data_IF_511828398505
#
_entry.id   IF_511828398505
#
_cell.length_a   1.000
_cell.length_b   1.000
_cell.length_c   1.000
_cell.angle_alpha   90.00
_cell.angle_beta   90.00
_cell.angle_gamma   90.00
#
_symmetry.space_group_name_H-M   'P 1'
#
loop_
_entity.id
_entity.type
_entity.pdbx_description
1 polymer ?
#
# COMPACT_ATOMS: atom_id res chain seq x y z
N UNK A 1 -1.18 -3.13 -6.08
CA UNK A 1 -0.93 -2.06 -5.82
C UNK A 1 -1.67 -0.74 -6.32
N UNK A 2 -2.06 -1.05 -7.12
CA UNK A 2 -3.00 0.39 -7.59
C UNK A 2 -4.36 -0.27 -6.89
N UNK A 3 -5.12 -1.53 -7.07
CA UNK A 3 -6.45 -1.58 -6.57
C UNK A 3 -6.03 -1.42 -4.61
N UNK A 4 -5.10 -1.55 -4.25
CA UNK A 4 -5.24 -1.83 -2.89
C UNK A 4 -4.87 -0.35 -2.72
N UNK A 5 -4.39 0.77 -3.27
CA UNK A 5 -4.35 2.23 -2.70
C UNK A 5 -5.90 2.72 -3.13
N UNK A 6 -6.41 2.43 -4.34
CA UNK A 6 -7.93 2.79 -4.47
C UNK A 6 -9.08 2.66 -3.33
N UNK A 7 -8.88 1.34 -3.00
CA UNK A 7 -9.71 0.60 -1.87
C UNK A 7 -9.23 1.55 -0.60
N UNK A 8 -8.00 1.85 0.10
CA UNK A 8 -8.22 2.44 1.28
C UNK A 8 -8.45 4.74 1.04
N UNK A 9 -8.41 4.87 0.04
CA UNK A 9 -8.63 6.08 -0.79
C UNK A 9 -10.28 6.17 -0.41
N UNK A 10 -11.13 5.31 -1.42
CA UNK A 10 -12.40 4.92 -0.68
C UNK A 10 -13.01 5.24 0.56
N UNK A 11 -12.28 4.38 1.71
CA UNK A 11 -12.18 4.34 2.87
C UNK A 11 -12.16 5.58 3.38
N UNK A 12 -11.10 6.45 2.92
CA UNK A 12 -10.80 7.51 3.56
C UNK A 12 -11.60 9.18 2.92
N UNK A 13 -12.39 8.58 1.92
CA UNK A 13 -13.54 9.22 1.43
C UNK A 13 -14.91 8.81 2.19
N UNK A 14 -15.04 7.47 2.60
CA UNK A 14 -16.34 7.65 3.27
C UNK A 14 -16.23 7.60 4.83
N UNK A 15 -15.10 7.91 5.72
CA UNK A 15 -14.64 8.18 6.90
C UNK A 15 -14.79 9.68 6.87
N UNK A 16 -14.90 10.58 5.68
CA UNK A 16 -14.57 12.60 5.41
C UNK A 16 -13.25 12.31 6.39
N UNK A 17 -12.21 11.75 6.58
CA UNK A 17 -10.94 11.95 6.97
C UNK A 17 -9.97 12.93 5.60
N UNK A 18 -9.29 13.30 6.00
CA UNK A 18 -8.36 13.82 5.28
C UNK A 18 -6.97 12.65 5.72
N UNK A 19 -6.39 12.46 4.61
CA UNK A 19 -5.35 11.34 4.70
C UNK A 19 -4.16 11.63 3.90
N UNK A 20 -2.86 11.06 4.66
CA UNK A 20 -1.75 11.75 3.22
C UNK A 20 -0.86 10.16 3.49
N UNK A 21 -0.26 9.84 2.62
CA UNK A 21 0.60 8.68 2.26
C UNK A 21 2.05 9.16 2.99
N UNK A 22 2.72 8.52 3.82
CA UNK A 22 3.58 8.90 4.18
C UNK A 22 4.76 7.57 4.02
N UNK A 23 4.25 6.65 4.06
CA UNK A 23 5.43 5.43 3.50
C UNK A 23 4.54 4.41 2.98
N UNK A 24 5.49 3.76 2.08
CA UNK A 24 4.48 2.63 0.81
C UNK A 24 5.56 1.54 1.80
N UNK A 25 5.40 0.10 2.19
CA UNK A 25 5.64 -0.80 2.23
C UNK A 25 5.62 -1.76 1.68
N UNK A 26 7.04 -2.55 1.45
CA UNK A 26 6.68 -3.37 0.48
C UNK A 26 7.04 -4.74 1.85
N UNK A 27 7.22 -6.18 1.31
CA UNK A 27 8.04 -7.47 1.82
C UNK A 27 9.14 -7.10 2.39
N UNK A 28 9.76 -7.33 3.63
CA UNK A 28 11.43 -7.10 3.60
C UNK A 28 12.12 -7.86 2.68
N UNK A 29 13.46 -7.39 2.93
CA UNK A 29 14.67 -7.53 1.94
C UNK A 29 14.96 -9.36 1.94
N UNK A 30 15.23 -10.21 3.14
CA UNK A 30 14.26 -11.54 3.04
C UNK A 30 13.51 -12.22 2.17
N UNK A 31 12.64 -11.45 1.73
CA UNK A 31 11.37 -11.95 0.70
C UNK A 31 11.83 -11.27 -0.50
N UNK A 32 12.96 -11.27 -1.30
CA UNK A 32 13.08 -10.76 -2.57
C UNK A 32 12.12 -10.93 -3.42
N UNK A 33 11.72 -9.95 -4.32
CA UNK A 33 10.90 -9.95 -5.83
C UNK A 33 12.55 -10.57 -6.96
N UNK A 34 11.63 -11.82 -7.26
CA UNK A 34 12.58 -12.04 -8.49
C UNK A 34 12.14 -11.24 -9.91
N UNK A 35 12.49 -10.43 -10.43
CA UNK A 35 12.40 -9.44 -11.65
C UNK A 35 11.90 -10.34 -12.70
N UNK A 36 12.05 -11.98 -12.81
CA UNK A 36 11.21 -12.89 -13.69
C UNK A 36 9.65 -13.55 -13.42
N UNK A 37 9.67 -13.12 -11.95
CA UNK A 37 8.15 -13.73 -11.29
C UNK A 37 7.86 -12.41 -10.36
N UNK A 38 7.14 -11.84 -10.99
CA UNK A 38 6.70 -10.30 -10.10
C UNK A 38 5.34 -10.43 -9.45
N UNK A 39 4.80 -11.66 -9.46
CA UNK A 39 3.89 -12.38 -8.89
C UNK A 39 3.80 -12.74 -7.40
N UNK A 40 5.29 -13.11 -7.00
CA UNK A 40 6.07 -12.98 -5.61
C UNK A 40 5.95 -11.39 -5.44
N UNK A 41 5.90 -10.37 -5.96
CA UNK A 41 5.21 -9.02 -4.75
C UNK A 41 3.88 -9.50 -4.64
N UNK A 42 3.42 -10.04 -3.73
CA UNK A 42 2.03 -9.90 -2.61
C UNK A 42 1.69 -9.03 -1.48
N UNK A 43 2.88 -8.59 -1.16
CA UNK A 43 2.28 -8.13 0.27
C UNK A 43 2.52 -6.58 0.14
N UNK A 44 1.36 -5.72 0.62
CA UNK A 44 0.86 -4.36 0.17
C UNK A 44 0.97 -3.94 1.51
N UNK A 45 1.50 -2.32 1.95
CA UNK A 45 1.72 -2.12 3.20
C UNK A 45 1.89 -0.19 2.91
N UNK A 46 0.71 0.57 3.41
CA UNK A 46 0.78 1.85 3.54
C UNK A 46 0.78 2.38 4.91
N UNK A 47 1.57 3.45 5.14
CA UNK A 47 1.78 4.37 6.02
C UNK A 47 1.26 5.49 6.08
N UNK A 48 0.09 5.93 7.04
CA UNK A 48 -1.35 6.70 6.81
C UNK A 48 -0.68 7.75 7.53
N UNK A 49 -0.77 9.18 7.22
CA UNK A 49 -0.82 10.06 8.26
C UNK A 49 -2.34 10.63 8.08
N UNK A 50 -3.31 10.76 9.65
CA UNK A 50 -4.63 11.56 9.31
C UNK A 50 -4.78 12.73 10.08
N UNK A 51 -5.76 13.55 9.54
CA UNK A 51 -5.44 14.87 9.95
C UNK A 51 -7.30 14.35 10.49
#
# INVERSE_FOLDING_TARGET
>A
KDLFQKIVFGAAADAHRNVRIIHQMHQPADHPINIYHPEGEYLKGLVLYVE
#
